data_IF_063180547601
#
_entry.id   IF_063180547601
#
_cell.length_a   1.000
_cell.length_b   1.000
_cell.length_c   1.000
_cell.angle_alpha   90.00
_cell.angle_beta   90.00
_cell.angle_gamma   90.00
#
_symmetry.space_group_name_H-M   'P 1'
#
loop_
_entity.id
_entity.type
_entity.pdbx_description
1 polymer ?
#
# COMPACT_ATOMS: atom_id res chain seq x y z
N UNK A 1 2.74 20.24 9.98
CA UNK A 1 2.78 19.46 10.30
C UNK A 1 3.22 18.07 8.63
N UNK A 2 4.37 17.90 8.94
CA UNK A 2 5.10 17.04 8.09
C UNK A 2 4.54 16.22 7.53
N UNK A 3 3.50 15.50 6.02
CA UNK A 3 2.73 14.68 5.81
C UNK A 3 4.44 13.42 5.65
N UNK A 4 4.47 12.06 5.40
CA UNK A 4 5.09 11.19 5.06
C UNK A 4 4.39 10.53 3.79
N UNK A 5 5.16 10.24 2.44
CA UNK A 5 4.86 9.44 0.67
C UNK A 5 5.03 8.02 1.75
N UNK A 6 4.36 7.04 1.64
CA UNK A 6 4.37 5.61 1.27
C UNK A 6 3.66 4.98 0.12
N UNK A 7 5.06 4.37 -0.35
CA UNK A 7 4.30 3.43 -1.45
C UNK A 7 4.05 2.27 -1.17
N UNK A 8 2.82 1.61 -1.42
CA UNK A 8 2.42 0.17 -1.27
C UNK A 8 3.11 -0.36 -2.40
N UNK A 9 3.83 -1.25 -2.53
CA UNK A 9 3.92 -2.48 -3.52
C UNK A 9 3.25 -4.02 -3.56
N UNK A 10 2.63 -4.09 -4.28
CA UNK A 10 2.13 -5.35 -4.76
C UNK A 10 2.35 -6.15 -6.13
N UNK A 11 2.50 -7.02 -6.88
CA UNK A 11 2.78 -7.47 -7.91
C UNK A 11 1.60 -6.93 -9.21
N UNK A 12 0.71 -7.11 -8.60
CA UNK A 12 -0.40 -6.68 -9.57
C UNK A 12 -1.23 -5.16 -9.64
N UNK A 13 -0.76 -4.83 -8.35
CA UNK A 13 -1.59 -3.43 -7.90
C UNK A 13 -3.13 -3.51 -7.81
N UNK A 14 -3.87 -4.10 -7.58
CA UNK A 14 -4.64 -4.67 -7.68
C UNK A 14 -5.81 -4.52 -6.49
N UNK A 15 -5.89 -5.08 -5.55
CA UNK A 15 -6.01 -5.48 -4.35
C UNK A 15 -5.53 -4.51 -2.58
N UNK A 16 -3.93 -5.97 -2.48
CA UNK A 16 -3.72 -5.25 -0.80
C UNK A 16 -2.95 -3.83 -0.84
N UNK A 17 -2.49 -3.53 -2.17
CA UNK A 17 -1.43 -2.22 -2.30
C UNK A 17 -2.33 -0.78 -2.23
N UNK A 18 -3.59 -1.18 -2.70
CA UNK A 18 -4.64 -0.15 -3.29
C UNK A 18 -5.06 0.12 -1.92
N UNK A 19 -5.43 -1.03 -1.15
CA UNK A 19 -6.25 -1.29 0.61
C UNK A 19 -4.92 -0.20 1.15
N UNK A 20 -3.50 -0.51 1.07
CA UNK A 20 -3.02 0.31 1.35
C UNK A 20 -2.79 1.74 1.32
N UNK A 21 -2.50 2.04 -0.08
CA UNK A 21 -2.81 3.38 -0.85
C UNK A 21 -4.16 4.30 -0.08
N UNK A 22 -5.34 3.73 -0.16
CA UNK A 22 -6.43 4.03 0.44
C UNK A 22 -6.14 4.76 2.01
N UNK A 23 -5.77 3.58 2.91
CA UNK A 23 -5.79 3.48 4.70
C UNK A 23 -4.69 4.60 5.27
N UNK A 24 -3.99 5.11 4.56
CA UNK A 24 -2.62 5.80 4.24
C UNK A 24 -3.44 7.21 4.63
N UNK A 25 -3.71 7.42 3.03
CA UNK A 25 -4.14 8.79 2.58
C UNK A 25 -5.23 8.82 3.71
N UNK A 26 -6.41 8.44 4.44
CA UNK A 26 -7.57 8.21 5.19
C UNK A 26 -7.07 8.47 6.54
N UNK A 27 -5.67 7.74 6.76
CA UNK A 27 -5.36 7.68 8.22
C UNK A 27 -5.98 8.95 9.36
N UNK A 28 -6.25 8.58 10.39
CA UNK A 28 -6.80 9.62 11.56
C UNK A 28 -6.03 10.47 11.30
N UNK A 29 -4.54 10.12 11.82
CA UNK A 29 -3.28 11.09 12.42
C UNK A 29 -3.13 12.15 11.13
N UNK A 30 -3.49 11.76 10.08
CA UNK A 30 -3.59 13.19 8.93
C UNK A 30 -1.79 13.15 8.29
N UNK A 31 -0.97 11.86 8.66
CA UNK A 31 0.31 11.91 8.88
C UNK A 31 1.03 11.11 7.47
N UNK A 32 0.10 10.76 6.82
CA UNK A 32 0.58 10.12 5.57
C UNK A 32 -0.41 10.53 3.92
N UNK A 33 0.60 10.08 2.91
CA UNK A 33 0.20 10.23 2.08
C UNK A 33 0.26 8.70 1.31
N UNK A 34 -0.95 8.16 0.90
CA UNK A 34 -0.26 7.21 0.48
C UNK A 34 -0.40 7.00 -1.24
N UNK A 35 0.44 6.05 -1.75
CA UNK A 35 0.45 5.57 -2.90
C UNK A 35 0.98 4.00 -3.10
N UNK A 36 0.22 3.51 -4.49
CA UNK A 36 0.31 2.43 -4.56
C UNK A 36 1.06 1.93 -6.33
N UNK A 37 1.74 0.73 -6.43
CA UNK A 37 2.09 0.37 -7.74
C UNK A 37 2.27 -1.18 -7.82
N UNK A 38 2.56 -1.59 -8.80
CA UNK A 38 2.69 -3.39 -8.86
C UNK A 38 3.98 -3.52 -10.08
N UNK A 39 4.28 -3.90 -9.66
CA UNK A 39 5.51 -4.51 -11.11
C UNK A 39 4.93 -5.32 -12.13
N UNK A 40 4.01 -5.70 -12.35
CA UNK A 40 2.70 -6.55 -13.20
C UNK A 40 1.69 -5.68 -13.35
N UNK A 41 1.57 -4.08 -13.24
CA UNK A 41 -0.14 -3.67 -13.10
C UNK A 41 -0.99 -4.59 -13.91
N UNK A 42 -2.33 -4.64 -13.23
CA UNK A 42 -3.48 -5.39 -13.69
C UNK A 42 -3.70 -3.93 -14.51
N UNK A 43 -5.30 -4.34 -15.46
CA UNK A 43 -5.94 -3.47 -16.57
C UNK A 43 -7.40 -2.67 -15.50
N UNK A 44 -7.30 -3.02 -14.18
CA UNK A 44 -8.65 -2.93 -13.38
C UNK A 44 -8.22 -3.41 -11.56
N UNK A 45 -8.67 -2.42 -10.66
CA UNK A 45 -8.07 -2.84 -9.58
C UNK A 45 -9.67 -3.77 -9.46
N UNK A 46 -9.83 -4.48 -8.18
CA UNK A 46 -10.23 -5.20 -7.87
C UNK A 46 -11.90 -4.62 -7.12
N UNK A 47 -12.52 -5.24 -7.38
CA UNK A 47 -14.39 -4.12 -7.12
C UNK A 47 -14.53 -4.45 -5.80
N UNK A 48 -13.83 -5.27 -4.81
CA UNK A 48 -14.27 -5.13 -3.66
C UNK A 48 -13.08 -4.33 -2.53
N UNK A 49 -11.88 -4.38 -3.18
CA UNK A 49 -11.01 -3.26 -2.71
C UNK A 49 -11.19 -2.17 -3.12
N UNK A 50 -11.86 -1.88 -4.54
CA UNK A 50 -12.72 -0.17 -4.48
C UNK A 50 -13.97 0.08 -3.66
N UNK A 51 -14.50 -1.25 -3.59
CA UNK A 51 -15.83 -0.73 -2.45
C UNK A 51 -14.96 -0.40 -1.25
N UNK A 52 -14.12 -1.07 -0.79
CA UNK A 52 -13.98 -0.50 0.47
C UNK A 52 -13.09 0.60 0.97
N UNK A 53 -12.16 0.90 0.02
CA UNK A 53 -11.54 2.21 -0.34
C UNK A 53 -12.47 3.54 -0.65
N UNK A 54 -13.42 3.19 -1.36
CA UNK A 54 -14.82 4.06 -1.28
C UNK A 54 -15.20 4.05 0.25
N UNK A 55 -15.96 3.33 0.76
CA UNK A 55 -16.28 3.67 2.03
C UNK A 55 -15.53 4.02 2.97
N UNK A 56 -14.21 4.08 3.08
CA UNK A 56 -13.36 4.97 3.63
C UNK A 56 -13.38 6.58 3.08
N UNK A 57 -13.68 7.17 2.50
CA UNK A 57 -13.67 7.90 1.56
C UNK A 57 -12.90 8.06 0.33
N UNK A 58 -11.64 7.25 0.11
CA UNK A 58 -11.19 7.72 -1.02
C UNK A 58 -11.46 7.52 -2.14
N UNK A 59 -10.95 8.67 -2.69
CA UNK A 59 -11.14 9.18 -3.81
C UNK A 59 -11.01 8.02 -5.25
N UNK A 60 -12.59 7.70 -5.96
CA UNK A 60 -12.30 6.88 -7.11
C UNK A 60 -11.16 7.23 -8.39
N UNK A 61 -11.24 8.46 -8.70
CA UNK A 61 -10.32 8.74 -9.53
C UNK A 61 -9.21 8.57 -9.07
N UNK A 62 -8.65 8.99 -8.19
CA UNK A 62 -7.31 7.87 -7.69
C UNK A 62 -6.97 6.29 -7.41
N UNK A 63 -8.08 5.56 -7.83
CA UNK A 63 -7.71 4.28 -7.89
C UNK A 63 -8.09 3.90 -9.33
N UNK A 64 -6.63 3.41 -9.43
CA UNK A 64 -6.06 3.06 -10.77
C UNK A 64 -4.74 1.63 -10.53
N UNK A 65 -4.12 0.76 -11.15
CA UNK A 65 -3.35 0.14 -11.30
C UNK A 65 -2.04 0.98 -12.14
N UNK A 66 -1.21 0.73 -11.39
CA UNK A 66 -0.03 1.90 -11.81
C UNK A 66 1.38 0.87 -11.64
N UNK A 67 2.28 0.70 -12.60
CA UNK A 67 3.61 0.78 -12.64
C UNK A 67 4.80 0.89 -11.47
N UNK A 68 5.16 0.08 -10.54
CA UNK A 68 5.90 0.86 -10.22
C UNK A 68 7.02 1.58 -10.32
N UNK A 69 7.47 1.60 -11.82
CA UNK A 69 8.42 2.30 -12.88
C UNK A 69 8.18 4.04 -12.48
N UNK A 70 6.61 4.30 -12.66
CA UNK A 70 5.82 5.52 -12.37
C UNK A 70 6.16 6.20 -11.46
N UNK A 71 6.85 5.73 -10.43
CA UNK A 71 7.34 6.28 -9.26
C UNK A 71 8.98 6.32 -8.92
N UNK A 72 9.82 5.74 -9.73
CA UNK A 72 10.85 5.79 -9.91
C UNK A 72 11.67 6.66 -10.41
N UNK A 73 11.08 7.76 -11.34
CA UNK A 73 11.44 8.78 -12.01
C UNK A 73 11.41 9.86 -11.42
N UNK A 74 12.52 10.19 -11.92
CA UNK A 74 12.79 12.33 -11.06
C UNK A 74 12.19 12.93 -10.91
N UNK A 75 10.87 12.51 -12.01
CA UNK A 75 9.67 13.73 -11.59
C UNK A 75 8.50 13.18 -10.47
N UNK A 76 8.82 11.89 -10.26
CA UNK A 76 8.04 11.35 -9.34
C UNK A 76 7.69 11.99 -7.78
N UNK A 77 7.00 11.78 -7.62
CA UNK A 77 6.71 12.21 -5.83
C UNK A 77 7.80 11.70 -5.04
N UNK A 78 8.50 12.06 -4.39
CA UNK A 78 9.67 11.60 -3.55
C UNK A 78 9.26 10.41 -2.07
N UNK A 79 9.57 9.52 -2.28
CA UNK A 79 8.91 8.48 -0.96
C UNK A 79 9.39 8.57 -0.08
N UNK A 80 9.13 8.66 1.07
CA UNK A 80 9.85 8.61 2.26
C UNK A 80 9.92 7.06 2.99
N UNK A 81 8.80 6.25 2.29
CA UNK A 81 8.83 4.63 2.75
C UNK A 81 8.20 4.08 1.58
N UNK A 82 8.64 2.62 1.88
CA UNK A 82 8.24 1.69 0.77
C UNK A 82 8.12 0.59 1.14
N UNK A 83 6.57 -0.14 1.25
CA UNK A 83 5.81 -0.95 1.72
C UNK A 83 5.43 -1.94 0.73
N UNK A 84 6.69 -3.10 0.60
CA UNK A 84 5.75 -4.80 0.02
C UNK A 84 4.92 -5.06 0.92
N UNK A 85 3.84 -5.45 0.44
CA UNK A 85 2.48 -6.28 1.13
C UNK A 85 1.83 -7.41 0.26
N UNK A 86 3.18 -8.10 -0.45
CA UNK A 86 3.02 -9.05 -0.61
C UNK A 86 4.57 -9.95 -0.88
N UNK A 87 4.23 -10.99 -0.92
CA UNK A 87 6.00 -12.10 -0.94
C UNK A 87 6.24 -11.83 -2.06
N UNK A 88 5.80 -11.73 -3.33
CA UNK A 88 5.86 -11.69 -4.54
C UNK A 88 7.14 -10.36 -5.31
N UNK A 89 6.33 -9.06 -4.87
CA UNK A 89 6.46 -8.17 -4.64
C UNK A 89 7.78 -8.27 -4.39
N UNK A 90 7.94 -8.52 -2.87
CA UNK A 90 9.18 -8.25 -2.09
C UNK A 90 10.16 -9.40 -2.69
N UNK A 91 10.57 -10.08 -3.14
CA UNK A 91 11.18 -11.10 -4.21
C UNK A 91 11.79 -10.59 -5.56
N UNK A 92 11.12 -9.79 -6.17
CA UNK A 92 11.41 -9.10 -7.45
C UNK A 92 12.42 -7.46 -7.21
N UNK A 93 12.97 -8.06 -8.30
CA UNK A 93 13.97 -6.88 -8.62
C UNK A 93 13.64 -5.77 -9.10
N UNK A 94 13.41 -4.54 -7.67
CA UNK A 94 13.16 -3.22 -7.46
C UNK A 94 14.25 -2.48 -8.66
N UNK A 95 13.06 -1.50 -8.80
CA UNK A 95 13.49 -0.03 -9.10
C UNK A 95 14.67 0.58 -8.16
N UNK A 96 15.53 1.54 -8.52
CA UNK A 96 16.18 1.82 -7.77
C UNK A 96 15.40 3.48 -7.31
N UNK A 97 15.32 3.55 -6.11
CA UNK A 97 14.52 4.79 -6.13
C UNK A 97 15.06 6.37 -5.33
N UNK A 98 14.04 7.17 -6.02
CA UNK A 98 15.29 8.63 -5.71
C UNK A 98 15.12 8.40 -3.79
N UNK A 99 16.30 9.31 -3.75
CA UNK A 99 16.05 9.75 -2.43
C UNK A 99 16.46 8.78 -1.64
N UNK A 100 16.39 7.25 -1.95
CA UNK A 100 17.01 5.54 -1.16
C UNK A 100 16.03 6.06 0.15
N UNK A 101 14.52 5.57 0.03
CA UNK A 101 13.55 5.59 0.79
C UNK A 101 13.91 4.27 1.60
N UNK A 102 13.35 4.28 2.77
CA UNK A 102 13.37 3.23 3.82
C UNK A 102 12.58 2.23 3.34
N UNK A 103 12.44 0.95 3.69
CA UNK A 103 12.01 -0.41 3.00
C UNK A 103 11.37 -1.18 4.18
N UNK A 104 10.60 -1.21 3.85
CA UNK A 104 9.93 -3.07 4.77
C UNK A 104 8.87 -3.30 3.85
N UNK A 105 8.24 -4.75 4.42
CA UNK A 105 7.52 -5.61 4.00
C UNK A 105 6.67 -6.29 4.77
N UNK A 106 5.59 -6.14 4.59
CA UNK A 106 4.29 -6.05 5.54
C UNK A 106 3.05 -7.48 4.58
N UNK A 107 3.61 -8.55 4.95
CA UNK A 107 3.04 -9.60 4.28
C UNK A 107 1.68 -9.63 4.62
N UNK A 108 1.04 -9.59 3.41
CA UNK A 108 -0.60 -10.48 3.75
C UNK A 108 -1.09 -11.14 3.17
N UNK A 109 -1.85 -12.36 3.26
CA UNK A 109 -2.45 -13.68 1.97
C UNK A 109 -3.10 -12.41 1.34
N UNK A 110 -3.00 -13.03 -0.33
CA UNK A 110 -3.64 -12.33 -1.29
C UNK A 110 -5.43 -12.83 -1.27
N UNK A 111 -6.34 -11.63 -0.61
CA UNK A 111 -7.72 -12.08 -0.50
C UNK A 111 -8.50 -12.10 -1.84
N UNK A 112 -7.85 -11.70 -3.14
CA UNK A 112 -8.71 -12.32 -4.01
C UNK A 112 -8.63 -13.72 -4.40
N UNK A 113 -7.76 -14.13 -3.42
CA UNK A 113 -8.01 -15.33 -4.03
C UNK A 113 -8.88 -16.55 -3.82
N UNK A 114 -9.40 -16.11 -2.94
CA UNK A 114 -10.59 -16.64 -1.98
C UNK A 114 -11.73 -17.22 -2.31
N UNK A 115 -12.30 -18.28 -2.54
CA UNK A 115 -13.21 -18.51 -2.90
C UNK A 115 -14.62 -18.88 -2.23
N UNK A 116 -15.90 -18.64 -2.69
CA UNK A 116 -17.22 -18.74 -2.07
C UNK A 116 -18.12 -17.51 -2.66
N UNK A 117 -18.68 -17.64 -1.41
CA UNK A 117 -19.51 -16.27 -1.64
C UNK A 117 -18.96 -14.82 -1.85
N UNK A 118 -19.58 -13.99 -2.23
CA UNK A 118 -19.51 -11.97 -2.16
C UNK A 118 -18.86 -11.87 -0.34
N UNK A 119 -19.98 -12.46 -0.06
CA UNK A 119 -19.50 -12.37 1.80
C UNK A 119 -18.46 -12.80 2.14
N UNK A 120 -17.93 -14.00 1.88
CA UNK A 120 -16.75 -14.72 2.34
C UNK A 120 -15.47 -14.07 1.81
N UNK A 121 -15.60 -13.43 0.58
CA UNK A 121 -14.25 -12.50 -0.23
C UNK A 121 -13.93 -11.29 0.48
N UNK A 122 -15.50 -10.80 0.83
CA UNK A 122 -15.28 -9.12 1.61
C UNK A 122 -14.96 -9.60 2.87
N UNK A 123 -14.42 -10.54 3.50
CA UNK A 123 -14.28 -10.82 5.62
C UNK A 123 -12.91 -11.09 4.96
N UNK A 124 -12.17 -11.47 3.40
CA UNK A 124 -10.79 -12.00 3.30
C UNK A 124 -10.42 -10.34 3.45
N UNK A 125 -11.07 -9.56 2.84
CA UNK A 125 -10.41 -8.08 2.12
C UNK A 125 -10.25 -7.58 3.31
N UNK A 126 -11.55 -7.62 4.51
CA UNK A 126 -11.51 -6.84 5.45
C UNK A 126 -10.49 -7.26 6.48
N UNK A 127 -10.42 -8.37 6.72
CA UNK A 127 -9.03 -9.10 7.09
C UNK A 127 -8.10 -8.44 7.04
N UNK A 128 -7.36 -8.23 5.65
CA UNK A 128 -6.47 -7.61 5.21
C UNK A 128 -6.20 -6.19 5.75
N UNK A 129 -7.23 -5.40 5.19
CA UNK A 129 -7.67 -3.86 5.49
C UNK A 129 -7.45 -4.15 6.89
N UNK A 130 -8.06 -4.54 8.16
CA UNK A 130 -7.96 -4.30 9.42
C UNK A 130 -6.52 -4.74 10.12
N UNK A 131 -5.26 -5.53 9.36
CA UNK A 131 -4.18 -5.47 9.30
C UNK A 131 -3.35 -4.77 8.84
N UNK A 132 -3.86 -3.84 7.95
CA UNK A 132 -3.02 -3.26 7.02
C UNK A 132 -2.56 -1.58 7.91
N UNK A 133 -4.38 -1.59 8.87
CA UNK A 133 -4.72 -0.36 9.58
C UNK A 133 -4.09 -0.51 10.56
N UNK A 134 -3.80 -1.55 11.67
CA UNK A 134 -3.27 -2.06 12.51
C UNK A 134 -1.79 -1.39 12.11
N UNK A 135 -0.84 -2.01 11.57
CA UNK A 135 -0.04 -1.89 11.05
C UNK A 135 0.75 -0.11 10.89
N UNK A 136 -0.21 0.22 10.24
CA UNK A 136 -0.55 2.21 10.30
C UNK A 136 -0.48 2.65 11.45
N UNK A 137 -1.59 2.26 12.39
CA UNK A 137 -1.33 2.62 13.77
C UNK A 137 -0.25 2.70 14.62
N UNK A 138 0.21 1.63 14.56
CA UNK A 138 1.81 1.35 15.44
C UNK A 138 2.75 1.97 14.33
N UNK A 139 2.98 2.28 13.18
CA UNK A 139 3.91 3.10 12.78
C UNK A 139 3.75 4.55 12.69
N UNK A 140 2.61 5.02 13.04
CA UNK A 140 2.10 6.37 13.21
C UNK A 140 3.08 6.93 14.75
N UNK A 141 2.73 5.89 15.31
CA UNK A 141 2.90 6.28 17.05
C UNK A 141 4.98 6.03 16.91
N UNK A 142 5.29 5.87 16.40
CA UNK A 142 6.72 5.79 15.79
C UNK A 142 7.51 7.33 15.48
N UNK A 143 8.69 7.40 16.06
CA UNK A 143 9.66 8.88 15.95
C UNK A 143 9.73 9.07 14.04
N UNK A 144 8.97 8.98 13.45
CA UNK A 144 8.88 8.37 11.70
C UNK A 144 10.29 9.15 11.16
N UNK A 145 10.86 10.65 11.73
CA UNK A 145 11.59 11.51 10.85
C UNK A 145 12.68 10.58 11.56
N UNK A 146 13.03 10.20 12.45
CA UNK A 146 14.70 8.82 12.53
C UNK A 146 14.45 7.72 12.39
N UNK A 147 13.44 7.33 11.22
CA UNK A 147 13.51 6.06 11.08
C UNK A 147 14.42 5.52 9.64
N UNK A 148 15.36 4.65 9.62
CA UNK A 148 15.77 3.87 8.59
C UNK A 148 15.04 2.44 8.77
N UNK A 149 15.40 1.98 7.78
CA UNK A 149 15.10 0.39 7.26
C UNK A 149 14.80 -0.49 8.10
N UNK A 150 15.84 -0.49 9.34
CA UNK A 150 16.11 -2.00 9.96
C UNK A 150 14.77 -1.50 11.05
N UNK A 151 14.04 -0.18 11.49
CA UNK A 151 13.42 0.35 12.80
C UNK A 151 12.10 0.34 11.88
N UNK A 152 12.03 -0.28 10.84
CA UNK A 152 10.60 0.03 9.82
C UNK A 152 10.14 -1.50 10.05
N UNK A 153 10.19 -2.44 9.71
CA UNK A 153 10.88 -3.81 9.85
C UNK A 153 9.89 -4.45 11.28
N UNK A 154 9.07 -3.93 11.49
CA UNK A 154 8.17 -4.44 12.61
C UNK A 154 7.18 -5.44 12.71
#
# INVERSE_FOLDING_TARGET
MKQYNILFLCTHNSSRSILGEALASTHKSGLFVGYSAGSTPSTSINPIAEELALEMGYPKAKMYSKSWDDFAKPDSPQMDFIITVCDSAASEVCPVWVGHPATAHWGFPDPSKVKGSYIDKKKAFVSVMNGLRNRLDLFASLPLEKLDQSSIEI
#
